data_IF_105357717010
#
_entry.id   IF_105357717010
#
_cell.length_a   1.000
_cell.length_b   1.000
_cell.length_c   1.000
_cell.angle_alpha   90.00
_cell.angle_beta   90.00
_cell.angle_gamma   90.00
#
_symmetry.space_group_name_H-M   'P 1'
#
loop_
_entity.id
_entity.type
_entity.pdbx_description
1 polymer ?
#
# COMPACT_ATOMS: atom_id res chain seq x y z
N UNK A 1 4.66 18.90 -16.67
CA UNK A 1 5.55 18.76 -17.54
C UNK A 1 6.62 19.99 -18.20
N UNK A 2 8.32 20.17 -17.82
CA UNK A 2 8.28 21.55 -18.40
C UNK A 2 8.76 21.29 -19.38
N UNK A 3 9.44 23.43 -19.97
CA UNK A 3 9.04 23.55 -21.16
C UNK A 3 9.81 22.63 -21.85
N UNK A 4 11.36 22.46 -21.09
CA UNK A 4 12.06 21.60 -22.33
C UNK A 4 11.64 20.12 -22.48
N UNK A 5 10.76 19.69 -22.01
CA UNK A 5 10.21 18.32 -22.28
C UNK A 5 9.04 18.80 -23.33
N UNK A 6 8.01 19.79 -23.22
CA UNK A 6 6.68 19.96 -24.31
C UNK A 6 7.37 20.64 -25.73
N UNK A 7 9.17 20.86 -25.49
CA UNK A 7 9.59 21.42 -26.79
C UNK A 7 10.70 20.69 -27.44
N UNK A 8 10.54 18.86 -26.90
CA UNK A 8 11.36 18.29 -27.18
C UNK A 8 12.85 18.34 -27.23
N UNK A 9 13.53 19.29 -26.39
CA UNK A 9 14.34 19.61 -26.16
C UNK A 9 15.31 18.95 -25.39
N UNK A 10 14.49 17.94 -24.21
CA UNK A 10 14.82 16.87 -23.67
C UNK A 10 14.19 15.78 -23.63
N UNK A 11 14.52 14.46 -23.19
CA UNK A 11 13.04 13.58 -23.51
C UNK A 11 12.25 13.48 -22.51
N UNK A 12 11.00 12.87 -22.84
CA UNK A 12 10.22 12.76 -21.50
C UNK A 12 10.66 11.65 -20.97
N UNK A 13 10.38 12.19 -19.53
CA UNK A 13 10.50 10.84 -18.43
C UNK A 13 9.39 10.41 -18.22
N UNK A 14 10.14 8.91 -18.45
CA UNK A 14 9.33 7.49 -18.78
C UNK A 14 9.06 6.86 -17.09
N UNK A 15 8.08 6.20 -16.99
CA UNK A 15 8.01 5.52 -15.60
C UNK A 15 8.87 4.41 -15.48
N UNK A 16 9.94 4.86 -14.10
CA UNK A 16 11.05 4.40 -13.93
C UNK A 16 10.45 3.17 -12.64
N UNK A 17 11.10 2.00 -12.55
CA UNK A 17 11.19 1.23 -11.48
C UNK A 17 12.42 1.38 -10.81
N UNK A 18 13.03 1.12 -9.16
CA UNK A 18 13.86 1.40 -8.79
C UNK A 18 14.37 2.17 -7.70
N UNK A 19 15.96 2.86 -8.21
CA UNK A 19 16.52 4.14 -7.87
C UNK A 19 15.03 5.67 -8.03
N UNK A 20 14.77 6.18 -7.63
CA UNK A 20 14.68 7.60 -7.67
C UNK A 20 15.66 8.75 -8.44
N UNK A 21 15.44 9.18 -9.34
CA UNK A 21 16.09 10.30 -9.61
C UNK A 21 16.35 11.42 -9.38
N UNK A 22 17.46 12.22 -8.68
CA UNK A 22 17.73 13.50 -8.07
C UNK A 22 17.12 14.59 -7.96
N UNK A 23 15.47 14.44 -8.74
CA UNK A 23 14.72 15.83 -8.67
C UNK A 23 13.36 15.25 -7.86
N UNK A 24 13.05 13.76 -7.98
CA UNK A 24 12.49 13.16 -6.93
C UNK A 24 12.78 13.02 -5.66
N UNK A 25 13.97 12.47 -5.60
CA UNK A 25 14.61 12.30 -4.11
C UNK A 25 14.87 13.92 -3.84
N UNK A 26 14.86 15.06 -4.48
CA UNK A 26 15.46 15.87 -3.28
C UNK A 26 13.36 16.32 -3.01
N UNK A 27 12.49 16.41 -3.96
CA UNK A 27 11.27 16.80 -3.81
C UNK A 27 10.44 16.08 -2.36
N UNK A 28 11.23 14.48 -2.33
CA UNK A 28 10.66 13.98 -1.27
C UNK A 28 11.17 14.14 0.11
N UNK A 29 12.73 14.71 -0.25
CA UNK A 29 13.36 15.01 1.06
C UNK A 29 12.88 16.38 1.29
N UNK A 30 12.44 17.40 0.73
CA UNK A 30 11.92 18.95 1.27
C UNK A 30 10.68 18.33 1.91
N UNK A 31 9.83 17.35 1.83
CA UNK A 31 8.92 17.67 2.00
C UNK A 31 8.92 16.47 3.61
N UNK A 32 9.46 15.88 3.95
CA UNK A 32 10.26 14.88 4.94
C UNK A 32 10.57 16.29 6.06
N UNK A 33 11.58 17.37 5.16
CA UNK A 33 12.12 18.47 6.04
C UNK A 33 10.70 19.24 6.55
N UNK A 34 10.01 19.87 5.54
CA UNK A 34 8.75 20.89 5.96
C UNK A 34 8.02 19.44 7.44
N UNK A 35 7.95 18.40 6.98
CA UNK A 35 6.96 17.89 8.16
C UNK A 35 7.28 17.99 9.58
N UNK A 36 8.89 18.01 9.79
CA UNK A 36 9.80 17.75 11.00
C UNK A 36 10.44 19.55 11.55
N UNK A 37 10.55 20.58 10.21
CA UNK A 37 10.61 21.54 10.59
C UNK A 37 9.42 22.51 11.38
N UNK A 38 8.63 22.30 10.31
CA UNK A 38 6.86 23.30 10.43
C UNK A 38 6.30 23.12 11.51
N UNK A 39 6.33 21.88 11.72
CA UNK A 39 5.69 20.79 13.20
C UNK A 39 6.10 20.99 14.54
N UNK A 40 7.21 22.09 14.56
CA UNK A 40 7.46 22.56 15.65
C UNK A 40 9.07 22.18 16.54
N UNK A 41 10.01 22.29 16.46
CA UNK A 41 11.08 22.07 17.40
C UNK A 41 10.79 21.68 19.15
N UNK A 42 9.49 21.80 18.88
CA UNK A 42 8.84 21.04 20.41
C UNK A 42 7.75 20.62 20.77
N UNK A 43 7.62 19.87 19.32
CA UNK A 43 6.22 19.32 19.44
C UNK A 43 6.92 17.81 19.92
N UNK A 44 6.98 17.19 20.77
CA UNK A 44 6.74 15.82 21.43
C UNK A 44 6.35 14.70 20.55
N UNK A 45 5.51 14.77 19.87
CA UNK A 45 5.34 13.76 18.85
C UNK A 45 5.77 13.82 17.51
N UNK A 46 6.17 15.20 16.83
CA UNK A 46 7.56 14.94 16.27
C UNK A 46 8.88 14.18 16.68
N UNK A 47 9.26 14.75 17.93
CA UNK A 47 10.38 13.98 18.66
C UNK A 47 10.62 13.15 18.71
N UNK A 48 9.20 12.15 19.28
CA UNK A 48 9.00 10.79 19.16
C UNK A 48 9.14 10.05 17.75
N UNK A 49 8.32 10.74 16.92
CA UNK A 49 8.55 9.97 15.14
C UNK A 49 9.76 10.22 14.72
N UNK A 50 10.66 11.29 14.92
CA UNK A 50 11.97 11.86 14.31
C UNK A 50 12.83 10.28 15.30
N UNK A 51 12.65 10.70 16.72
CA UNK A 51 13.50 9.71 17.04
C UNK A 51 13.15 7.78 16.63
N UNK A 52 12.40 7.38 16.23
CA UNK A 52 11.85 6.34 16.22
C UNK A 52 12.19 5.85 14.41
N UNK A 53 12.39 6.72 13.85
CA UNK A 53 12.54 6.95 12.38
C UNK A 53 14.14 6.53 12.59
N UNK A 54 14.92 7.52 13.01
CA UNK A 54 16.35 7.59 13.46
C UNK A 54 16.96 6.15 13.88
N UNK A 55 16.28 5.35 14.79
CA UNK A 55 16.17 4.17 15.61
C UNK A 55 16.34 3.19 14.35
N UNK A 56 15.50 3.29 13.59
CA UNK A 56 14.72 2.07 12.82
C UNK A 56 16.03 2.25 11.43
N UNK A 57 16.24 3.31 10.93
CA UNK A 57 17.20 3.47 10.06
C UNK A 57 18.82 3.25 10.61
N UNK A 58 18.80 2.87 12.12
CA UNK A 58 20.01 2.20 12.52
C UNK A 58 20.93 3.49 13.15
N UNK A 59 20.62 4.48 13.31
CA UNK A 59 21.56 5.83 13.69
C UNK A 59 21.21 5.83 15.39
N UNK A 60 22.51 5.71 15.67
CA UNK A 60 22.74 5.87 17.29
C UNK A 60 22.43 7.22 18.01
N UNK A 61 21.64 7.31 19.29
CA UNK A 61 21.12 8.28 19.99
C UNK A 61 22.57 9.06 20.58
N UNK A 62 22.86 10.66 20.20
CA UNK A 62 23.78 11.01 20.49
C UNK A 62 23.32 12.10 21.72
N UNK A 63 23.66 12.03 22.92
CA UNK A 63 23.26 12.58 23.54
C UNK A 63 24.56 13.55 23.92
N UNK A 64 25.15 14.33 23.10
CA UNK A 64 25.96 15.41 23.00
C UNK A 64 25.90 16.36 24.21
N UNK A 65 26.81 16.08 25.38
CA UNK A 65 26.64 17.28 26.60
C UNK A 65 25.92 17.21 27.24
N UNK A 66 26.65 17.58 28.46
CA UNK A 66 25.82 17.22 30.07
C UNK A 66 24.78 18.46 29.91
N UNK A 67 24.14 19.17 28.95
CA UNK A 67 23.03 20.22 28.76
C UNK A 67 22.12 19.08 27.42
N UNK A 68 22.68 18.25 26.64
CA UNK A 68 21.88 16.96 25.99
C UNK A 68 21.40 15.91 26.68
N UNK A 69 21.88 15.71 28.14
CA UNK A 69 20.93 14.90 29.03
C UNK A 69 20.09 15.86 29.68
N UNK A 70 19.83 16.84 29.55
CA UNK A 70 18.97 17.86 30.26
C UNK A 70 17.68 18.32 29.38
N UNK A 71 18.02 18.24 27.97
CA UNK A 71 17.13 18.45 27.21
C UNK A 71 16.97 17.39 26.03
N UNK A 72 17.79 16.34 25.71
CA UNK A 72 17.40 15.44 24.93
C UNK A 72 18.44 16.06 23.64
N UNK A 73 18.06 14.95 22.44
CA UNK A 73 19.08 15.47 20.98
C UNK A 73 17.58 16.78 20.25
N UNK A 74 18.38 17.55 19.80
CA UNK A 74 17.36 18.09 18.87
C UNK A 74 16.68 17.84 17.84
N UNK A 75 15.75 18.32 17.51
CA UNK A 75 14.89 18.36 16.02
C UNK A 75 16.31 18.28 14.97
N UNK A 76 16.79 19.70 15.15
CA UNK A 76 17.47 20.07 14.09
C UNK A 76 18.69 19.27 13.52
N UNK A 77 19.16 18.60 15.03
CA UNK A 77 20.57 17.52 14.65
C UNK A 77 20.19 16.49 14.31
N UNK A 78 18.67 15.21 14.85
CA UNK A 78 17.84 14.63 14.15
C UNK A 78 17.87 14.49 13.06
N UNK A 79 17.17 15.77 12.52
CA UNK A 79 16.68 15.94 10.86
C UNK A 79 18.18 16.12 10.08
N UNK A 80 19.08 16.69 10.16
CA UNK A 80 20.62 16.18 9.64
C UNK A 80 21.09 15.39 9.55
N UNK A 81 21.16 14.36 10.77
CA UNK A 81 21.43 12.60 10.24
C UNK A 81 20.50 12.27 9.83
N UNK A 82 19.35 12.08 9.47
CA UNK A 82 18.29 11.71 8.48
C UNK A 82 18.56 11.65 6.98
N UNK A 83 18.83 13.37 7.30
CA UNK A 83 19.52 13.66 5.62
C UNK A 83 20.76 12.99 5.31
N UNK A 84 21.74 12.14 6.27
CA UNK A 84 23.42 12.12 6.12
C UNK A 84 22.80 10.27 5.23
N UNK A 85 21.73 9.86 6.09
CA UNK A 85 21.38 8.01 5.83
C UNK A 85 20.33 8.58 4.19
N UNK A 86 19.32 9.53 3.89
CA UNK A 86 19.50 9.96 2.92
C UNK A 86 19.95 10.20 1.68
N UNK A 87 20.90 10.50 1.93
CA UNK A 87 21.86 11.05 0.74
C UNK A 87 23.25 9.81 0.37
N UNK A 88 23.49 9.45 1.71
CA UNK A 88 24.47 8.20 1.56
C UNK A 88 24.43 6.86 1.53
N UNK A 89 23.36 6.41 1.89
CA UNK A 89 22.42 4.82 1.94
C UNK A 89 21.98 4.26 0.54
N UNK A 90 22.06 3.15 0.48
CA UNK A 90 21.50 2.36 -0.57
C UNK A 90 20.62 2.44 -0.72
N UNK A 91 19.80 2.80 -2.49
CA UNK A 91 18.72 3.29 -3.00
C UNK A 91 17.22 2.95 -2.13
N UNK A 92 17.11 2.04 -1.93
CA UNK A 92 16.09 1.42 -0.93
C UNK A 92 15.56 2.05 0.53
N UNK A 93 16.90 2.79 0.71
CA UNK A 93 16.50 3.10 2.27
C UNK A 93 15.65 4.61 2.31
N UNK A 94 15.47 5.10 1.03
CA UNK A 94 14.79 6.19 0.92
C UNK A 94 13.72 6.33 0.98
N UNK A 95 12.71 4.63 0.64
CA UNK A 95 11.57 3.91 0.74
C UNK A 95 10.86 3.50 2.41
N UNK A 96 12.25 3.27 2.93
CA UNK A 96 12.34 2.29 4.06
C UNK A 96 11.68 3.82 4.87
N UNK A 97 12.51 4.82 4.60
CA UNK A 97 12.60 6.04 5.35
C UNK A 97 11.26 6.49 5.57
N UNK A 98 10.46 6.52 4.16
CA UNK A 98 9.43 7.38 3.82
C UNK A 98 8.13 5.87 4.82
N UNK A 99 7.96 4.92 4.33
CA UNK A 99 7.22 3.74 5.13
C UNK A 99 7.40 4.32 6.71
N UNK A 100 8.73 4.14 7.27
CA UNK A 100 8.62 4.33 8.41
C UNK A 100 7.89 5.88 9.33
N UNK A 101 8.35 6.41 8.39
CA UNK A 101 7.61 8.19 8.55
C UNK A 101 6.14 7.86 8.64
N UNK A 102 5.48 7.13 7.85
CA UNK A 102 4.01 6.76 7.90
C UNK A 102 3.59 6.01 9.20
N UNK A 103 4.22 5.08 9.29
CA UNK A 103 4.24 4.23 10.53
C UNK A 103 4.26 5.07 12.03
N UNK A 104 4.88 6.16 12.00
CA UNK A 104 4.71 6.80 13.10
C UNK A 104 3.31 7.51 13.39
N UNK A 105 2.04 7.31 12.26
CA UNK A 105 1.08 8.52 12.14
C UNK A 105 0.80 9.44 12.89
N UNK A 106 1.86 10.15 12.53
CA UNK A 106 2.05 11.72 12.98
C UNK A 106 1.07 12.82 12.00
N UNK A 107 0.11 13.01 12.57
CA UNK A 107 -0.90 13.64 12.12
C UNK A 107 -0.42 15.39 11.93
N UNK A 108 0.30 15.57 11.21
CA UNK A 108 0.57 16.61 10.51
C UNK A 108 0.43 17.06 9.35
N UNK A 109 -0.23 18.52 8.59
CA UNK A 109 -0.53 18.78 7.53
C UNK A 109 0.63 19.79 6.58
N UNK A 110 1.10 19.11 5.16
CA UNK A 110 2.28 20.06 5.20
C UNK A 110 1.90 21.47 4.52
N UNK A 111 0.73 21.50 4.66
CA UNK A 111 -0.22 23.05 3.49
C UNK A 111 -1.36 23.36 4.45
N UNK A 112 -2.24 24.44 3.85
CA UNK A 112 -2.65 25.36 4.90
C UNK A 112 -4.48 23.62 4.21
N UNK A 113 -3.76 23.13 3.01
CA UNK A 113 -5.16 22.39 2.60
C UNK A 113 -5.33 20.88 3.10
N UNK A 114 -4.91 20.93 4.49
CA UNK A 114 -4.85 19.57 5.34
C UNK A 114 -4.38 18.20 4.41
N UNK A 115 -4.16 18.27 3.32
CA UNK A 115 -3.55 17.25 2.45
C UNK A 115 -3.13 16.10 3.46
N UNK A 116 -3.02 14.62 3.52
CA UNK A 116 -2.19 13.70 4.13
C UNK A 116 -0.94 13.42 4.07
N UNK A 117 -0.12 13.22 4.32
CA UNK A 117 1.28 12.54 3.76
C UNK A 117 1.12 11.55 2.88
N UNK A 118 0.65 10.68 2.85
CA UNK A 118 0.58 9.62 1.77
C UNK A 118 -0.11 10.51 0.31
N UNK A 119 -0.52 11.31 0.13
CA UNK A 119 -1.16 11.91 -1.08
C UNK A 119 -0.05 12.48 -1.30
N UNK A 120 0.40 13.39 -0.63
CA UNK A 120 1.80 14.14 -0.92
C UNK A 120 2.63 13.55 -1.63
N UNK A 121 3.59 12.28 -0.72
CA UNK A 121 4.23 11.80 -1.53
C UNK A 121 3.99 11.13 -2.57
N UNK A 122 2.64 10.48 -2.63
CA UNK A 122 2.00 10.13 -4.12
C UNK A 122 1.78 11.12 -5.43
N UNK A 123 1.59 12.38 -5.13
CA UNK A 123 1.60 13.43 -5.98
C UNK A 123 3.27 13.67 -6.83
N UNK A 124 4.11 13.70 -5.40
CA UNK A 124 5.53 13.55 -6.07
C UNK A 124 5.92 12.34 -6.49
N UNK A 125 5.85 11.32 -6.43
CA UNK A 125 5.69 10.08 -7.11
C UNK A 125 4.94 10.34 -8.72
N UNK A 126 3.91 10.84 -8.76
CA UNK A 126 3.31 10.72 -9.97
C UNK A 126 4.33 11.82 -10.89
N UNK A 127 4.26 12.52 -10.30
CA UNK A 127 4.84 14.14 -11.00
C UNK A 127 6.40 14.26 -11.52
N UNK A 128 6.75 13.16 -10.58
CA UNK A 128 8.50 12.89 -11.11
C UNK A 128 8.36 11.13 -11.81
N UNK A 129 7.31 10.80 -12.27
CA UNK A 129 7.22 9.76 -12.79
C UNK A 129 7.95 8.13 -12.01
N UNK A 130 7.84 8.05 -10.99
CA UNK A 130 8.34 7.27 -10.31
C UNK A 130 7.42 6.06 -10.52
N UNK A 131 7.78 5.24 -10.42
CA UNK A 131 7.06 3.61 -10.46
C UNK A 131 6.43 3.29 -9.17
N UNK A 132 6.60 4.09 -8.22
CA UNK A 132 5.63 3.56 -6.69
C UNK A 132 4.71 4.64 -6.70
N UNK A 133 3.99 3.93 -5.90
CA UNK A 133 2.95 4.43 -5.51
C UNK A 133 2.41 4.24 -3.59
N UNK A 134 2.30 5.25 -2.84
CA UNK A 134 1.74 4.94 -1.20
C UNK A 134 0.15 4.10 -1.30
N UNK A 135 0.16 2.98 -0.62
CA UNK A 135 -1.29 2.58 -0.28
C UNK A 135 -1.29 2.00 0.74
N UNK A 136 -2.35 2.22 2.29
CA UNK A 136 -2.31 1.06 3.36
C UNK A 136 -0.53 1.62 4.03
N UNK A 137 -0.15 2.91 4.07
CA UNK A 137 1.54 3.12 4.11
C UNK A 137 2.65 2.07 3.78
N UNK A 138 2.12 1.73 2.66
CA UNK A 138 2.67 0.45 1.78
C UNK A 138 3.18 1.19 0.50
N UNK A 139 4.62 1.30 0.70
CA UNK A 139 5.25 1.95 -1.01
C UNK A 139 4.82 0.40 -1.86
N UNK A 140 4.29 0.60 -3.24
CA UNK A 140 3.91 -0.33 -4.10
C UNK A 140 4.20 -0.11 -5.48
N UNK A 141 4.87 -1.27 -6.61
CA UNK A 141 4.78 -1.09 -7.62
C UNK A 141 3.81 -1.25 -8.23
N UNK A 142 2.78 -0.15 -8.04
CA UNK A 142 1.58 0.09 -9.09
C UNK A 142 1.31 1.31 -9.11
N UNK A 143 1.36 1.58 -10.56
CA UNK A 143 0.98 3.06 -11.15
C UNK A 143 -0.22 3.44 -11.42
N UNK A 144 -1.11 2.31 -12.18
CA UNK A 144 -2.39 2.65 -12.62
C UNK A 144 -3.64 3.53 -11.81
N UNK A 145 -3.92 4.46 -11.84
CA UNK A 145 -4.97 5.04 -10.79
C UNK A 145 -6.22 4.05 -10.87
N UNK A 146 -6.56 3.32 -11.89
CA UNK A 146 -8.00 2.64 -11.59
C UNK A 146 -7.33 1.32 -10.64
N UNK A 147 -6.45 0.61 -11.14
CA UNK A 147 -5.55 -0.32 -10.38
C UNK A 147 -5.64 0.30 -8.91
N UNK A 148 -5.12 1.09 -8.31
CA UNK A 148 -4.80 1.90 -7.29
C UNK A 148 -5.80 1.87 -6.48
N UNK A 149 -7.07 2.54 -7.19
CA UNK A 149 -8.41 3.22 -6.56
C UNK A 149 -9.46 1.75 -6.17
N UNK A 150 -9.31 0.16 -7.16
CA UNK A 150 -9.72 -0.53 -6.86
C UNK A 150 -9.10 -1.64 -5.25
N UNK A 151 -7.86 -1.36 -5.34
CA UNK A 151 -7.06 -2.02 -3.87
C UNK A 151 -7.68 -0.79 -2.81
N UNK A 152 -7.70 0.44 -2.86
CA UNK A 152 -8.04 1.59 -1.60
C UNK A 152 -9.51 0.96 -1.00
N UNK A 153 -10.07 1.05 -2.35
CA UNK A 153 -12.06 0.63 -1.45
C UNK A 153 -12.01 -0.22 -1.39
N UNK A 154 -11.69 -1.48 -1.63
CA UNK A 154 -11.15 -3.01 -1.13
C UNK A 154 -10.86 -2.78 0.57
N UNK A 155 -9.80 -2.63 0.85
CA UNK A 155 -9.29 -2.14 2.49
C UNK A 155 -10.15 -1.60 3.08
N UNK A 156 -11.04 -0.87 2.79
CA UNK A 156 -11.73 0.18 3.59
C UNK A 156 -13.45 -0.63 3.68
N UNK A 157 -13.55 -1.53 3.95
CA UNK A 157 -14.92 -2.74 3.98
C UNK A 157 -15.29 -2.47 5.94
N UNK A 158 -17.00 -2.85 5.83
CA UNK A 158 -17.00 -2.58 7.04
C UNK A 158 -16.85 -4.13 8.04
N UNK A 159 -15.93 -4.87 6.93
CA UNK A 159 -15.48 -6.17 7.47
C UNK A 159 -14.55 -7.03 7.84
N UNK A 160 -13.73 -6.72 8.82
CA UNK A 160 -12.39 -6.71 9.69
C UNK A 160 -11.22 -7.90 9.01
N UNK A 161 -12.19 -8.78 8.52
CA UNK A 161 -11.34 -10.18 8.48
C UNK A 161 -11.20 -10.06 6.80
N UNK A 162 -11.80 -9.58 6.09
CA UNK A 162 -11.35 -9.03 4.76
C UNK A 162 -10.53 -8.02 4.42
N UNK A 163 -10.34 -6.98 5.50
CA UNK A 163 -9.13 -5.91 5.15
C UNK A 163 -7.87 -6.57 5.52
N UNK A 164 -7.65 -7.31 6.54
CA UNK A 164 -6.70 -8.06 7.49
C UNK A 164 -6.41 -9.14 6.04
N UNK A 165 -7.03 -9.60 5.38
CA UNK A 165 -6.66 -10.11 4.59
C UNK A 165 -6.11 -9.97 2.76
N UNK A 166 -6.54 -8.69 2.67
CA UNK A 166 -6.02 -7.72 1.65
C UNK A 166 -4.92 -6.90 2.26
N UNK A 167 -4.66 -6.40 3.34
CA UNK A 167 -3.76 -5.79 3.90
C UNK A 167 -2.35 -6.64 4.04
N UNK A 168 -2.61 -7.77 4.48
CA UNK A 168 -1.88 -8.98 3.77
C UNK A 168 -1.09 -9.41 2.81
N UNK A 169 -2.02 -9.60 1.78
CA UNK A 169 -1.92 -9.70 0.43
C UNK A 169 -0.85 -8.88 -0.09
N UNK A 170 -1.37 -7.16 0.45
CA UNK A 170 -0.60 -5.96 -0.53
C UNK A 170 0.70 -5.83 0.39
N UNK A 171 1.06 -6.44 1.64
CA UNK A 171 2.19 -6.32 2.34
C UNK A 171 3.32 -7.72 1.58
N UNK A 172 2.82 -8.78 1.46
CA UNK A 172 3.47 -9.82 0.60
C UNK A 172 4.17 -9.14 -0.76
N UNK A 173 3.10 -8.41 -1.51
CA UNK A 173 3.15 -8.16 -2.83
C UNK A 173 4.42 -6.99 -2.52
N UNK A 174 4.49 -5.87 -1.45
CA UNK A 174 4.90 -4.56 -1.36
C UNK A 174 5.91 -5.08 -0.93
N UNK A 175 6.65 -5.98 -0.51
CA UNK A 175 8.38 -6.32 0.12
C UNK A 175 9.00 -6.38 -1.26
N UNK A 176 9.99 -5.19 -0.83
CA UNK A 176 10.92 -4.66 -2.21
C UNK A 176 12.61 -5.74 -2.21
N UNK A 177 12.47 -6.14 -0.57
CA UNK A 177 13.84 -6.83 -0.58
C UNK A 177 13.30 -8.68 -1.01
N UNK A 178 11.97 -9.20 -0.57
CA UNK A 178 11.61 -10.49 -0.93
C UNK A 178 10.60 -10.61 -1.52
N UNK A 179 10.19 -10.32 -1.99
CA UNK A 179 8.33 -10.30 -2.57
C UNK A 179 8.26 -11.62 -2.66
N UNK A 180 6.53 -12.08 -1.37
CA UNK A 180 5.83 -13.35 -1.69
C UNK A 180 4.92 -13.28 -2.45
N UNK A 181 5.20 -13.29 -4.05
CA UNK A 181 4.31 -12.93 -4.72
C UNK A 181 2.78 -13.89 -4.78
N UNK A 182 3.29 -15.47 -4.37
CA UNK A 182 2.37 -16.86 -3.80
C UNK A 182 1.64 -16.37 -2.80
N UNK A 183 2.06 -15.86 -1.84
CA UNK A 183 1.49 -15.65 -0.53
C UNK A 183 0.43 -14.36 -1.06
N UNK A 184 0.93 -13.58 -1.44
CA UNK A 184 -0.30 -12.20 -2.03
C UNK A 184 -1.48 -12.82 -2.84
N UNK A 185 -0.73 -13.82 -3.80
CA UNK A 185 -2.22 -14.56 -4.53
C UNK A 185 -3.28 -15.27 -3.49
N UNK A 186 -2.35 -15.75 -2.72
CA UNK A 186 -3.05 -16.94 -1.33
C UNK A 186 -4.61 -15.70 -0.91
N UNK A 187 -3.09 -14.94 0.20
CA UNK A 187 -4.62 -13.76 0.75
C UNK A 187 -5.38 -12.82 -0.34
N UNK A 188 -4.90 -12.30 -1.77
CA UNK A 188 -5.75 -11.97 -2.14
C UNK A 188 -7.31 -13.06 -2.02
N UNK A 189 -7.06 -14.60 -2.19
CA UNK A 189 -8.44 -15.00 -2.47
C UNK A 189 -9.65 -15.32 -1.18
N UNK A 190 -8.18 -15.28 -0.03
CA UNK A 190 -8.58 -15.39 1.15
C UNK A 190 -9.69 -14.25 1.03
N UNK A 191 -9.24 -12.87 1.07
CA UNK A 191 -10.60 -12.02 1.33
C UNK A 191 -11.66 -12.23 0.31
N UNK A 192 -11.48 -12.77 -0.79
CA UNK A 192 -13.45 -12.93 -1.35
C UNK A 192 -13.39 -14.22 -0.82
N UNK A 193 -13.10 -15.16 -0.43
CA UNK A 193 -13.52 -16.17 0.74
C UNK A 193 -13.77 -15.57 1.87
N UNK A 194 -13.42 -14.84 2.25
CA UNK A 194 -13.89 -14.05 3.83
C UNK A 194 -15.24 -13.27 3.33
N UNK A 195 -15.72 -12.67 2.48
CA UNK A 195 -16.72 -11.95 1.77
C UNK A 195 -17.62 -12.79 1.67
N UNK A 196 -17.55 -14.13 0.35
CA UNK A 196 -18.33 -15.28 0.41
C UNK A 196 -18.93 -15.86 1.78
N UNK A 197 -17.97 -15.78 2.50
CA UNK A 197 -18.68 -16.82 3.71
C UNK A 197 -19.82 -15.71 4.76
N UNK A 198 -19.13 -14.41 4.35
CA UNK A 198 -20.38 -13.32 5.37
C UNK A 198 -21.29 -13.02 4.86
N UNK A 199 -21.62 -13.38 3.54
CA UNK A 199 -22.37 -13.45 3.06
C UNK A 199 -23.61 -13.99 3.31
N UNK A 200 -23.12 -15.68 3.43
CA UNK A 200 -23.49 -17.10 3.11
C UNK A 200 -24.02 -17.08 4.72
N UNK A 201 -23.05 -16.88 5.95
CA UNK A 201 -23.52 -16.61 7.05
C UNK A 201 -22.78 -18.21 7.24
N UNK A 202 -21.74 -18.80 6.71
CA UNK A 202 -20.99 -20.03 7.04
C UNK A 202 -19.43 -20.27 6.98
N UNK A 203 -19.10 -19.91 8.08
CA UNK A 203 -17.47 -20.07 8.14
C UNK A 203 -16.94 -21.12 7.37
N UNK A 204 -17.69 -22.11 7.22
CA UNK A 204 -17.08 -23.93 6.80
C UNK A 204 -17.25 -23.25 5.32
N UNK A 205 -17.49 -22.44 4.65
CA UNK A 205 -17.71 -22.85 2.95
C UNK A 205 -16.14 -22.66 2.39
N UNK A 206 -15.80 -23.85 1.49
CA UNK A 206 -14.90 -23.22 0.55
C UNK A 206 -15.68 -22.55 -0.77
N UNK A 207 -14.28 -21.72 -1.04
CA UNK A 207 -14.78 -20.64 -2.03
C UNK A 207 -16.02 -21.05 -3.29
N UNK A 208 -15.40 -22.31 -4.05
CA UNK A 208 -16.18 -23.22 -5.12
C UNK A 208 -17.81 -23.11 -4.52
N UNK A 209 -17.92 -23.45 -3.47
CA UNK A 209 -19.31 -24.20 -3.01
C UNK A 209 -19.85 -22.37 -2.30
N UNK A 210 -19.41 -22.00 -2.11
CA UNK A 210 -19.84 -20.50 -1.43
C UNK A 210 -20.56 -19.25 -2.74
N UNK A 211 -19.99 -19.46 -3.88
CA UNK A 211 -20.46 -18.51 -5.12
C UNK A 211 -21.73 -19.32 -5.70
N UNK A 212 -21.90 -20.57 -5.21
CA UNK A 212 -22.78 -21.24 -5.40
C UNK A 212 -24.45 -21.03 -4.82
N UNK A 213 -24.11 -20.53 -3.57
CA UNK A 213 -25.00 -20.14 -2.19
C UNK A 213 -25.03 -18.69 -2.42
N UNK A 214 -24.45 -17.80 -2.87
CA UNK A 214 -24.72 -16.23 -3.08
C UNK A 214 -25.95 -16.12 -3.64
N UNK A 215 -26.85 -16.67 -4.77
CA UNK A 215 -27.84 -16.43 -5.26
C UNK A 215 -29.23 -16.91 -4.00
N UNK A 216 -28.96 -17.17 -3.18
CA UNK A 216 -29.94 -17.94 -2.24
C UNK A 216 -29.84 -16.70 -0.96
N UNK A 217 -28.72 -16.27 -1.29
CA UNK A 217 -28.49 -14.74 -0.10
C UNK A 217 -28.87 -13.48 -0.89
N UNK A 218 -29.68 -13.78 -2.11
CA UNK A 218 -30.21 -12.48 -3.03
C UNK A 218 -29.23 -11.87 -3.52
N UNK A 219 -27.67 -12.80 -4.15
CA UNK A 219 -26.93 -12.09 -5.09
C UNK A 219 -26.86 -13.01 -6.11
N UNK A 220 -27.33 -12.16 -6.51
CA UNK A 220 -27.55 -12.72 -8.23
C UNK A 220 -26.44 -12.78 -9.14
N UNK A 221 -25.24 -13.62 -9.84
CA UNK A 221 -24.22 -13.53 -10.79
C UNK A 221 -24.67 -14.04 -12.06
N UNK A 222 -24.49 -13.82 -12.70
CA UNK A 222 -24.57 -14.31 -14.32
C UNK A 222 -23.54 -15.18 -14.02
N UNK A 223 -24.60 -16.69 -14.74
CA UNK A 223 -23.99 -18.28 -14.31
C UNK A 223 -22.50 -18.23 -15.27
N UNK A 224 -22.39 -17.84 -16.59
CA UNK A 224 -20.88 -17.86 -17.10
C UNK A 224 -20.24 -16.64 -16.45
N UNK A 225 -20.86 -15.84 -15.87
CA UNK A 225 -19.28 -14.98 -15.23
C UNK A 225 -19.18 -16.14 -13.52
N UNK A 226 -19.83 -16.30 -13.39
CA UNK A 226 -20.15 -17.75 -11.79
C UNK A 226 -19.00 -18.49 -12.38
N UNK A 227 -19.22 -19.07 -13.53
CA UNK A 227 -18.30 -20.30 -14.03
C UNK A 227 -16.74 -19.76 -14.24
N UNK A 228 -16.66 -18.67 -14.59
CA UNK A 228 -14.84 -17.62 -15.12
C UNK A 228 -14.78 -17.65 -13.70
N UNK A 229 -15.66 -16.98 -12.76
CA UNK A 229 -14.59 -17.04 -11.44
C UNK A 229 -14.19 -18.31 -10.49
N UNK A 230 -14.92 -19.50 -10.82
CA UNK A 230 -15.03 -20.72 -10.34
C UNK A 230 -13.39 -21.01 -10.83
N UNK A 231 -13.22 -20.75 -12.37
CA UNK A 231 -12.20 -21.28 -13.36
C UNK A 231 -10.84 -20.45 -12.30
N UNK A 232 -11.16 -18.79 -12.14
CA UNK A 232 -9.93 -18.68 -11.80
C UNK A 232 -9.74 -18.71 -10.53
N UNK A 233 -10.57 -19.36 -9.63
CA UNK A 233 -10.03 -19.34 -8.54
C UNK A 233 -9.72 -21.68 -8.46
N UNK A 234 -10.04 -22.17 -9.60
CA UNK A 234 -9.17 -23.46 -9.41
C UNK A 234 -7.56 -23.34 -9.69
N UNK A 235 -7.30 -22.38 -10.68
CA UNK A 235 -5.84 -21.77 -10.47
C UNK A 235 -4.95 -21.72 -9.30
N UNK A 236 -5.78 -21.68 -8.01
CA UNK A 236 -5.31 -20.89 -6.89
C UNK A 236 -5.57 -22.02 -5.96
N UNK A 237 -6.72 -22.73 -6.18
CA UNK A 237 -7.94 -23.90 -4.89
C UNK A 237 -7.34 -25.24 -5.51
N UNK A 238 -7.55 -25.64 -6.52
CA UNK A 238 -7.39 -27.18 -6.84
C UNK A 238 -5.69 -27.57 -5.95
N UNK A 239 -6.38 -28.92 -6.02
CA UNK A 239 -5.13 -29.99 -5.67
C UNK A 239 -3.64 -29.87 -6.22
N UNK A 240 -3.79 -28.76 -7.57
CA UNK A 240 -2.69 -28.82 -8.29
C UNK A 240 -2.26 -27.14 -8.65
N UNK A 241 -3.11 -26.51 -7.80
CA UNK A 241 -3.13 -24.77 -7.14
C UNK A 241 -2.33 -24.34 -6.40
N UNK A 242 -1.69 -22.91 -6.76
CA UNK A 242 -0.75 -22.38 -6.15
C UNK A 242 -1.21 -22.45 -4.65
N UNK A 243 -2.27 -23.13 -3.98
CA UNK A 243 -2.48 -22.73 -2.46
C UNK A 243 -1.71 -24.05 -2.18
N UNK A 244 -1.78 -25.48 -2.82
CA UNK A 244 -1.90 -26.98 -2.83
C UNK A 244 -0.27 -27.60 -2.88
N UNK A 245 0.55 -26.19 -3.18
CA UNK A 245 1.79 -26.74 -3.77
C UNK A 245 2.33 -27.21 -5.18
N UNK A 246 1.22 -27.20 -6.06
CA UNK A 246 1.27 -27.40 -7.29
C UNK A 246 1.83 -26.54 -8.48
N UNK A 247 1.91 -25.27 -7.95
CA UNK A 247 3.01 -24.74 -8.58
C UNK A 247 4.13 -24.24 -7.96
N UNK A 248 5.41 -24.21 -8.94
CA UNK A 248 6.54 -24.07 -8.02
C UNK A 248 6.81 -22.73 -7.66
N UNK A 249 6.90 -22.28 -6.74
CA UNK A 249 7.38 -20.97 -6.37
C UNK A 249 8.11 -20.11 -7.60
N UNK A 250 8.91 -20.42 -8.25
CA UNK A 250 9.67 -20.14 -9.23
C UNK A 250 8.80 -19.75 -10.65
N UNK A 251 7.17 -19.90 -10.82
CA UNK A 251 6.64 -19.76 -11.67
C UNK A 251 6.03 -18.95 -11.26
N UNK A 252 5.26 -18.06 -10.08
CA UNK A 252 4.82 -16.90 -9.72
C UNK A 252 5.73 -15.53 -10.06
N UNK A 253 4.88 -15.05 -10.74
CA UNK A 253 5.74 -13.79 -10.97
C UNK A 253 4.81 -12.27 -10.52
N UNK A 254 5.42 -11.37 -10.82
CA UNK A 254 4.75 -9.92 -10.03
C UNK A 254 3.40 -9.58 -10.86
N UNK A 255 3.29 -9.89 -12.23
CA UNK A 255 2.32 -9.73 -13.05
C UNK A 255 1.54 -10.49 -12.82
N UNK A 256 1.31 -11.40 -12.11
CA UNK A 256 0.13 -12.94 -11.73
C UNK A 256 -0.27 -12.35 -10.41
N UNK A 257 0.95 -12.23 -9.34
CA UNK A 257 0.38 -11.07 -7.95
C UNK A 257 -0.52 -9.68 -7.73
N UNK A 258 0.06 -9.39 -9.06
CA UNK A 258 -0.42 -7.74 -9.15
C UNK A 258 -2.29 -7.95 -9.75
N UNK A 259 -1.97 -9.21 -10.88
CA UNK A 259 -2.93 -9.01 -11.52
C UNK A 259 -4.39 -9.88 -10.51
N UNK A 260 -3.94 -10.50 -9.58
CA UNK A 260 -4.79 -11.00 -8.54
C UNK A 260 -4.96 -10.63 -7.77
N UNK A 261 -4.37 -9.62 -7.11
CA UNK A 261 -4.49 -9.07 -6.14
C UNK A 261 -5.56 -7.41 -6.66
N UNK A 262 -5.62 -7.37 -7.42
CA UNK A 262 -6.48 -6.20 -8.02
C UNK A 262 -7.65 -6.44 -8.60
N UNK A 263 -8.10 -7.49 -9.07
CA UNK A 263 -8.99 -8.35 -9.82
C UNK A 263 -9.65 -8.95 -8.29
N UNK A 264 -8.94 -9.79 -7.36
CA UNK A 264 -9.86 -10.44 -6.02
C UNK A 264 -9.98 -8.91 -4.94
N UNK A 265 -9.45 -7.63 -4.88
CA UNK A 265 -9.99 -6.70 -4.69
C UNK A 265 -11.36 -5.68 -5.48
N UNK A 266 -10.96 -5.88 -7.10
CA UNK A 266 -12.07 -5.48 -7.63
C UNK A 266 -13.34 -6.44 -7.66
N UNK A 267 -13.29 -7.60 -6.98
CA UNK A 267 -14.51 -8.16 -6.83
C UNK A 267 -14.96 -8.37 -5.40
N UNK A 268 -14.39 -8.02 -4.52
CA UNK A 268 -14.27 -8.10 -2.76
C UNK A 268 -15.35 -6.63 -3.10
N UNK A 269 -15.15 -5.60 -4.23
CA UNK A 269 -15.88 -4.59 -3.52
C UNK A 269 -17.02 -4.43 -4.70
N UNK A 270 -17.37 -5.37 -6.06
CA UNK A 270 -18.58 -5.88 -5.98
C UNK A 270 -19.50 -6.58 -5.24
N UNK A 271 -18.68 -7.70 -4.37
CA UNK A 271 -19.90 -8.80 -3.52
C UNK A 271 -20.23 -7.58 -2.79
N UNK A 272 -19.28 -6.90 -1.95
CA UNK A 272 -19.80 -5.31 -0.85
C UNK A 272 -20.38 -5.25 -1.17
N UNK A 273 -20.93 -4.34 -2.47
CA UNK A 273 -21.84 -3.61 -2.73
C UNK A 273 -23.29 -4.34 -3.00
N UNK A 274 -22.68 -5.35 -3.57
CA UNK A 274 -24.19 -6.14 -3.64
C UNK A 274 -24.86 -6.72 -2.36
N UNK A 275 -24.09 -6.86 -1.51
CA UNK A 275 -24.23 -7.27 -0.13
C UNK A 275 -25.08 -6.46 0.87
N UNK A 276 -24.37 -4.96 0.65
CA UNK A 276 -24.94 -3.55 1.28
C UNK A 276 -26.13 -3.51 1.07
N UNK A 277 -26.46 -3.70 -0.81
CA UNK A 277 -27.85 -3.53 -1.10
C UNK A 277 -29.05 -4.45 -0.61
N UNK A 278 -28.30 -5.83 -0.45
CA UNK A 278 -29.53 -6.86 0.06
C UNK A 278 -30.12 -6.57 1.84
N UNK A 279 -29.18 -5.69 2.03
CA UNK A 279 -29.84 -5.63 4.01
C UNK A 279 -29.95 -3.88 3.94
N UNK A 280 -30.41 -3.07 2.84
CA UNK A 280 -30.87 -2.01 2.53
C UNK A 280 -29.97 -0.75 3.13
N UNK A 281 -28.70 -1.46 2.90
CA UNK A 281 -27.66 -0.37 3.68
C UNK A 281 -27.00 0.65 2.46
N UNK A 282 -27.19 0.68 0.94
CA UNK A 282 -27.05 1.00 0.08
C UNK A 282 -27.88 2.18 -0.33
N UNK A 283 -27.71 3.78 -0.34
CA UNK A 283 -28.19 4.63 -1.00
C UNK A 283 -27.85 4.93 -2.17
N UNK A 284 -26.97 4.33 -3.01
CA UNK A 284 -26.36 4.57 -3.93
C UNK A 284 -25.80 5.68 -4.55
N UNK A 285 -25.90 6.76 -3.97
CA UNK A 285 -25.46 8.26 -4.14
C UNK A 285 -23.77 8.10 -3.60
N UNK A 286 -22.84 8.13 -4.75
CA UNK A 286 -21.80 8.76 -4.62
C UNK A 286 -21.30 8.82 -6.32
#
# INVERSE_FOLDING_TARGET
>A
MYFSERNKLKPQKEIVLGNLDRTCKNRLWNCIYDIYRRNGYDSLEIKKSLNYVLDKVGEKYTYSSLLGSLFGQTVEDGVKRLEQVWENSEWYCEFDIIETILETKIDVTYSDDETPIPQLFNTIFEEEKSGYRIIDNMIIAITDPVELEEIEESLNTPFDVVDESLTKALKFYSDRESPDYKNSIKESITAVESMCKIICDDDSLELGRALGKLESKGIYIHSAMKEGFKKLYGYTSDANGIRHGGIDESEVMAEDAKYMLVTCSAFVNYLKEKYLKTQGEYDGKD
#
